data_IF_493385271523
#
_entry.id   IF_493385271523
#
_cell.length_a   1.000
_cell.length_b   1.000
_cell.length_c   1.000
_cell.angle_alpha   90.00
_cell.angle_beta   90.00
_cell.angle_gamma   90.00
#
_symmetry.space_group_name_H-M   'P 1'
#
loop_
_entity.id
_entity.type
_entity.pdbx_description
1 polymer ?
#
# COMPACT_ATOMS: atom_id res chain seq x y z
N UNK A 1 -34.94 -31.37 7.12
CA UNK A 1 -33.35 -30.23 7.79
C UNK A 1 -33.71 -29.17 6.58
N UNK A 2 -34.08 -28.05 7.18
CA UNK A 2 -34.30 -26.99 6.00
C UNK A 2 -33.80 -25.94 7.47
N UNK A 3 -32.39 -25.58 6.67
CA UNK A 3 -31.56 -24.48 7.12
C UNK A 3 -31.53 -23.39 6.68
N UNK A 4 -32.84 -22.38 6.84
CA UNK A 4 -32.91 -21.08 5.90
C UNK A 4 -32.21 -20.30 7.23
N UNK A 5 -30.93 -20.10 6.72
CA UNK A 5 -30.11 -18.53 7.42
C UNK A 5 -30.58 -17.56 6.67
N UNK A 6 -31.92 -16.88 6.94
CA UNK A 6 -32.51 -15.56 7.21
C UNK A 6 -31.83 -15.04 8.15
N UNK A 7 -30.22 -14.59 7.52
CA UNK A 7 -29.77 -13.77 8.67
C UNK A 7 -30.22 -11.97 8.17
N UNK A 8 -31.51 -11.25 8.67
CA UNK A 8 -31.85 -10.47 8.32
C UNK A 8 -30.42 -9.21 9.02
N UNK A 9 -29.84 -8.75 8.13
CA UNK A 9 -29.21 -7.36 7.87
C UNK A 9 -29.83 -6.71 8.15
N UNK A 10 -30.12 -6.07 9.58
CA UNK A 10 -30.95 -4.82 9.78
C UNK A 10 -29.52 -3.85 9.24
N UNK A 11 -30.05 -3.16 8.35
CA UNK A 11 -29.22 -1.85 7.74
C UNK A 11 -28.90 -0.71 8.92
N UNK A 12 -27.47 -0.87 9.22
CA UNK A 12 -27.15 0.18 10.12
C UNK A 12 -26.94 1.07 9.14
N UNK A 13 -27.76 2.48 9.32
CA UNK A 13 -27.60 3.91 8.62
C UNK A 13 -26.58 4.37 9.01
N UNK A 14 -25.21 3.41 8.60
CA UNK A 14 -24.32 4.62 8.25
C UNK A 14 -24.15 5.42 7.36
N UNK A 15 -23.94 6.86 8.19
CA UNK A 15 -24.31 7.70 7.20
C UNK A 15 -22.93 7.89 6.59
N UNK A 16 -23.23 7.50 4.99
CA UNK A 16 -21.83 8.14 4.15
C UNK A 16 -22.32 10.04 4.43
N UNK A 17 -21.99 10.34 4.71
CA UNK A 17 -21.66 11.83 4.84
C UNK A 17 -20.28 12.42 3.82
N UNK A 18 -21.11 13.29 2.67
CA UNK A 18 -20.12 13.96 2.03
C UNK A 18 -19.09 14.42 2.82
N UNK A 19 -17.69 14.70 2.75
CA UNK A 19 -16.77 15.73 3.28
C UNK A 19 -17.23 16.88 2.10
N UNK A 20 -17.21 17.98 2.85
CA UNK A 20 -17.33 19.64 2.39
C UNK A 20 -16.71 20.53 3.04
N UNK A 21 -16.81 21.37 2.57
CA UNK A 21 -15.95 22.94 3.12
C UNK A 21 -16.55 22.98 5.06
N UNK A 22 -17.80 22.64 4.66
CA UNK A 22 -18.54 22.95 6.32
C UNK A 22 -17.66 21.78 7.24
N UNK A 23 -17.42 20.51 7.05
CA UNK A 23 -16.92 19.57 7.97
C UNK A 23 -15.87 19.19 7.63
N UNK A 24 -14.94 19.71 6.92
CA UNK A 24 -13.54 19.57 6.56
C UNK A 24 -12.58 19.48 7.88
N UNK A 25 -12.60 20.52 8.11
CA UNK A 25 -12.08 21.07 9.41
C UNK A 25 -12.15 20.35 10.83
N UNK A 26 -13.26 20.04 10.72
CA UNK A 26 -13.59 18.79 11.96
C UNK A 26 -13.29 17.52 12.07
N UNK A 27 -12.43 17.61 11.12
CA UNK A 27 -12.04 15.78 10.17
C UNK A 27 -10.78 15.85 10.17
N UNK A 28 -10.02 17.46 10.00
CA UNK A 28 -8.52 17.77 10.08
C UNK A 28 -7.66 17.55 11.37
N UNK A 29 -8.84 18.35 12.23
CA UNK A 29 -8.41 18.35 13.78
C UNK A 29 -8.47 16.97 14.58
N UNK A 30 -9.60 16.32 14.11
CA UNK A 30 -9.87 14.88 14.81
C UNK A 30 -9.00 13.69 14.22
N UNK A 31 -7.93 14.20 13.64
CA UNK A 31 -7.01 12.79 13.11
C UNK A 31 -5.41 13.46 12.67
N UNK A 32 -4.44 12.65 13.80
CA UNK A 32 -3.11 13.08 13.44
C UNK A 32 -2.50 12.60 11.83
N UNK A 33 -2.64 11.92 11.29
CA UNK A 33 -2.43 10.76 10.04
C UNK A 33 -3.44 10.86 9.18
N UNK A 34 -3.33 10.42 7.90
CA UNK A 34 -3.99 9.94 6.73
C UNK A 34 -3.13 8.75 6.09
N UNK A 35 -3.90 8.22 6.01
CA UNK A 35 -3.66 6.76 5.23
C UNK A 35 -4.42 6.61 3.44
N UNK A 36 -3.42 7.07 2.43
CA UNK A 36 -3.60 6.90 0.77
C UNK A 36 -3.31 5.66 0.82
N UNK A 37 -4.58 5.14 0.05
CA UNK A 37 -4.63 4.00 -1.51
C UNK A 37 -3.77 5.08 -2.00
N UNK A 38 -2.91 4.01 -3.27
CA UNK A 38 -2.39 4.87 -4.20
C UNK A 38 -3.08 4.51 -5.73
N UNK A 39 -3.13 3.53 -6.29
CA UNK A 39 -3.89 2.89 -7.87
C UNK A 39 -5.58 3.56 -7.34
N UNK A 40 -5.59 4.50 -8.08
CA UNK A 40 -7.12 5.33 -8.46
C UNK A 40 -7.22 6.29 -7.30
N UNK A 41 -5.85 6.70 -6.25
CA UNK A 41 -6.39 8.02 -5.36
C UNK A 41 -5.40 9.09 -5.28
N UNK A 42 -3.92 8.88 -5.56
CA UNK A 42 -2.41 9.18 -6.13
C UNK A 42 -2.78 9.31 -7.26
N UNK A 43 -2.79 8.18 -8.00
CA UNK A 43 -2.57 8.27 -9.76
C UNK A 43 -3.78 7.20 -10.46
N UNK A 44 -3.57 7.76 -11.43
CA UNK A 44 -4.20 6.26 -12.80
C UNK A 44 -3.06 5.97 -13.69
N UNK A 45 -2.62 4.51 -13.78
CA UNK A 45 -1.28 4.68 -14.31
C UNK A 45 -0.12 5.32 -13.95
N UNK A 46 0.35 6.15 -14.88
CA UNK A 46 1.67 6.45 -14.96
C UNK A 46 1.14 8.59 -14.70
N UNK A 47 -0.29 8.43 -14.30
CA UNK A 47 -0.55 10.38 -14.04
C UNK A 47 -0.83 10.20 -13.31
N UNK A 48 -0.74 11.46 -12.34
CA UNK A 48 -1.36 12.04 -11.16
C UNK A 48 -2.72 12.48 -11.14
N UNK A 49 -3.66 12.20 -10.30
CA UNK A 49 -5.37 12.98 -10.42
C UNK A 49 -4.63 13.91 -9.66
N UNK A 50 -5.43 15.12 -10.58
CA UNK A 50 -5.32 16.56 -10.45
C UNK A 50 -5.22 16.44 -8.98
N UNK A 51 -4.64 17.85 -8.27
CA UNK A 51 -5.02 18.34 -7.05
C UNK A 51 -4.06 17.70 -5.61
N UNK A 52 -3.60 16.09 -6.25
CA UNK A 52 -3.02 15.38 -5.39
C UNK A 52 -1.37 16.07 -4.69
N UNK A 53 -0.43 17.02 -5.89
CA UNK A 53 0.44 17.49 -5.41
C UNK A 53 0.32 18.50 -4.05
N UNK A 54 -1.06 19.12 -4.47
CA UNK A 54 -1.38 20.36 -3.82
C UNK A 54 -2.01 19.66 -2.44
N UNK A 55 -2.78 18.57 -2.28
CA UNK A 55 -3.36 17.85 -1.41
C UNK A 55 -2.72 17.65 -0.12
N UNK A 56 -1.39 17.13 -0.55
CA UNK A 56 -0.87 16.30 0.01
C UNK A 56 0.19 17.31 0.48
N UNK A 57 0.96 18.60 -0.58
CA UNK A 57 1.97 19.71 0.63
C UNK A 57 0.62 20.45 1.54
N UNK A 58 -0.28 20.47 1.43
CA UNK A 58 -1.00 21.30 2.65
C UNK A 58 -1.86 20.67 3.60
N UNK A 59 -1.68 19.20 3.74
CA UNK A 59 -1.84 18.30 4.82
C UNK A 59 -0.46 18.29 5.53
N UNK A 60 0.84 18.15 4.97
CA UNK A 60 1.89 18.36 5.58
C UNK A 60 2.40 19.28 5.66
N UNK A 61 1.92 20.29 5.19
CA UNK A 61 2.34 21.88 6.16
C UNK A 61 1.38 22.22 7.11
N UNK A 62 0.66 21.53 7.40
CA UNK A 62 -0.58 21.51 8.57
C UNK A 62 -0.25 20.60 10.10
N UNK A 63 1.07 19.98 9.21
CA UNK A 63 1.83 19.01 10.24
C UNK A 63 1.05 17.60 10.59
N UNK A 64 0.24 17.32 9.28
CA UNK A 64 -0.32 16.31 9.02
C UNK A 64 0.61 14.39 8.72
N UNK A 65 1.01 13.74 9.19
CA UNK A 65 1.78 12.44 8.73
C UNK A 65 0.93 11.93 7.93
N UNK A 66 1.71 11.53 6.85
CA UNK A 66 0.89 10.56 5.34
C UNK A 66 1.54 9.14 5.46
N UNK A 67 1.45 8.51 5.40
CA UNK A 67 1.19 7.08 4.74
C UNK A 67 0.69 6.90 3.64
N UNK A 68 1.38 6.18 2.64
CA UNK A 68 0.67 5.02 1.22
C UNK A 68 0.77 4.15 1.73
N UNK A 69 -0.43 3.44 1.49
CA UNK A 69 -1.13 1.92 1.52
C UNK A 69 -1.33 1.37 0.45
N UNK A 70 -0.48 -0.12 -0.25
CA UNK A 70 -1.26 -0.48 -1.57
C UNK A 70 -1.40 -1.78 -1.47
N UNK A 71 -1.94 -2.26 -2.34
CA UNK A 71 -2.37 -3.48 -2.10
C UNK A 71 -1.68 -3.95 -3.67
N UNK A 72 -0.90 -3.08 -4.23
CA UNK A 72 -0.20 -3.46 -5.66
C UNK A 72 1.26 -4.01 -4.86
N UNK A 73 1.61 -5.59 -5.14
CA UNK A 73 2.67 -6.21 -5.09
C UNK A 73 3.98 -6.14 -6.30
N UNK A 74 3.47 -5.16 -7.01
CA UNK A 74 4.46 -5.37 -8.42
C UNK A 74 5.85 -4.26 -8.48
N UNK A 75 5.94 -4.02 -7.25
CA UNK A 75 6.71 -2.96 -7.24
C UNK A 75 7.27 -2.94 -5.55
N UNK A 76 8.71 -2.61 -4.98
CA UNK A 76 9.29 -2.80 -3.75
C UNK A 76 8.83 -1.15 -3.16
N UNK A 77 8.89 -0.62 -1.61
CA UNK A 77 9.09 0.18 -1.65
C UNK A 77 9.91 1.56 -2.27
N UNK A 78 11.27 0.50 -2.39
CA UNK A 78 12.16 1.41 -3.28
C UNK A 78 11.69 1.68 -4.69
N UNK A 79 11.33 0.94 -5.72
CA UNK A 79 10.44 1.08 -6.72
C UNK A 79 9.78 2.31 -6.63
N UNK A 80 8.38 2.28 -5.44
CA UNK A 80 7.16 2.53 -5.34
C UNK A 80 7.53 4.49 -5.02
N UNK A 81 9.03 4.52 -4.42
CA UNK A 81 9.74 6.32 -3.82
C UNK A 81 9.64 6.39 -4.96
N UNK A 82 10.62 5.43 -6.28
CA UNK A 82 10.83 6.07 -7.04
C UNK A 82 9.48 6.57 -8.51
N UNK A 83 8.62 5.34 -8.37
CA UNK A 83 7.22 5.84 -8.79
C UNK A 83 7.06 7.68 -8.64
N UNK A 84 7.03 7.54 -7.03
CA UNK A 84 6.37 9.13 -6.59
C UNK A 84 7.51 10.29 -7.10
N UNK A 85 8.72 9.88 -7.18
CA UNK A 85 9.60 10.95 -7.12
C UNK A 85 9.48 11.30 -8.74
N UNK A 86 9.25 10.08 -9.92
CA UNK A 86 9.11 10.34 -11.35
C UNK A 86 7.44 11.14 -11.41
N UNK A 87 6.90 10.95 -10.50
CA UNK A 87 5.77 12.05 -10.29
C UNK A 87 5.63 13.17 -9.88
N UNK A 88 6.59 13.49 -9.49
CA UNK A 88 7.13 15.11 -8.71
C UNK A 88 6.80 15.26 -7.30
N UNK A 89 6.68 13.91 -6.57
CA UNK A 89 6.21 13.92 -5.37
C UNK A 89 7.67 12.81 -4.44
N UNK A 90 8.10 13.85 -3.56
CA UNK A 90 9.02 13.08 -2.81
C UNK A 90 8.77 12.47 -1.28
N UNK A 91 8.59 11.19 -1.47
CA UNK A 91 8.43 9.84 -0.46
C UNK A 91 9.54 9.09 0.16
N UNK A 92 9.39 9.07 1.10
CA UNK A 92 10.34 8.63 1.60
C UNK A 92 9.69 6.54 2.08
N UNK A 93 10.68 6.30 2.01
CA UNK A 93 10.42 4.43 1.65
C UNK A 93 9.38 3.93 3.34
N UNK A 94 9.92 5.03 4.37
CA UNK A 94 9.42 4.43 5.53
C UNK A 94 7.51 4.88 5.59
N UNK A 95 7.30 5.73 4.50
CA UNK A 95 6.29 6.43 4.08
C UNK A 95 5.35 5.35 3.56
N UNK A 96 5.67 4.38 2.72
CA UNK A 96 5.17 3.41 2.09
C UNK A 96 4.46 2.15 2.72
N UNK A 97 3.32 1.28 2.40
CA UNK A 97 3.19 0.18 2.79
C UNK A 97 2.39 -0.43 1.75
N UNK A 98 3.26 -1.70 1.23
CA UNK A 98 3.16 -2.37 0.23
C UNK A 98 2.52 -3.54 0.59
N UNK A 99 1.75 -4.57 -0.07
CA UNK A 99 1.31 -5.72 0.24
C UNK A 99 2.74 -6.55 0.31
N UNK A 100 3.43 -6.65 -0.68
CA UNK A 100 4.83 -7.32 -0.63
C UNK A 100 5.49 -6.87 0.80
N UNK A 101 5.79 -5.44 1.62
CA UNK A 101 6.51 -5.22 2.37
C UNK A 101 5.73 -5.94 3.62
N UNK A 102 4.31 -6.25 3.58
CA UNK A 102 3.47 -6.62 4.50
C UNK A 102 3.98 -8.21 4.54
N UNK A 103 4.06 -8.64 3.63
CA UNK A 103 4.24 -10.09 3.39
C UNK A 103 5.86 -10.70 4.13
N UNK A 104 6.79 -9.87 3.62
CA UNK A 104 8.16 -9.64 4.08
C UNK A 104 8.66 -9.30 5.60
N UNK A 105 7.49 -8.68 5.86
CA UNK A 105 7.19 -8.51 7.30
C UNK A 105 7.04 -9.55 8.08
N UNK A 106 5.39 -9.63 7.54
CA UNK A 106 4.81 -11.40 8.29
C UNK A 106 5.35 -11.80 8.69
N UNK A 107 6.49 -12.55 7.70
CA UNK A 107 7.83 -13.56 8.05
C UNK A 107 8.19 -13.28 8.74
N UNK A 108 8.91 -11.91 8.93
CA UNK A 108 9.89 -11.72 9.66
C UNK A 108 9.39 -11.39 11.28
N UNK A 109 8.33 -10.84 11.64
CA UNK A 109 7.16 -10.53 12.88
C UNK A 109 7.11 -12.08 13.69
N UNK A 110 6.74 -13.29 12.77
CA UNK A 110 6.67 -14.44 13.11
C UNK A 110 7.87 -15.27 12.84
N UNK A 111 9.04 -14.83 12.72
CA UNK A 111 10.20 -15.78 13.14
C UNK A 111 10.50 -17.19 12.25
N UNK A 112 9.87 -16.80 11.02
CA UNK A 112 10.27 -17.83 9.71
C UNK A 112 12.04 -18.04 9.55
N UNK A 113 12.17 -19.85 9.46
CA UNK A 113 13.49 -20.05 9.51
C UNK A 113 14.50 -18.60 8.68
N UNK A 114 15.65 -18.22 8.74
CA UNK A 114 16.23 -17.33 7.87
C UNK A 114 16.89 -19.01 7.16
N UNK A 115 17.38 -20.29 7.53
CA UNK A 115 17.77 -21.01 6.63
C UNK A 115 16.88 -21.47 5.69
N UNK A 116 15.43 -21.72 5.47
CA UNK A 116 14.01 -21.84 4.89
C UNK A 116 14.57 -20.77 3.87
N UNK A 117 13.73 -21.01 2.41
CA UNK A 117 13.52 -20.47 1.32
C UNK A 117 11.83 -20.17 0.93
N UNK A 118 11.62 -18.99 0.71
CA UNK A 118 9.96 -18.69 0.54
C UNK A 118 10.17 -18.87 -1.24
N UNK A 119 9.24 -19.45 -1.52
CA UNK A 119 8.44 -19.71 -2.47
C UNK A 119 7.27 -18.64 -3.24
N UNK A 120 7.98 -17.33 -3.84
CA UNK A 120 7.20 -16.74 -4.22
C UNK A 120 6.52 -16.85 -5.22
N UNK A 121 5.22 -16.51 -5.47
CA UNK A 121 4.34 -16.46 -6.90
C UNK A 121 4.03 -14.93 -6.98
N UNK A 122 4.90 -13.98 -7.69
CA UNK A 122 4.24 -12.31 -8.08
C UNK A 122 5.90 -11.87 -8.65
N UNK A 123 5.62 -10.50 -8.57
CA UNK A 123 6.67 -9.77 -9.44
C UNK A 123 8.07 -9.74 -8.86
N UNK A 124 8.96 -8.66 -9.49
CA UNK A 124 10.06 -8.34 -8.91
C UNK A 124 10.00 -7.38 -7.33
N UNK A 125 9.16 -6.45 -7.28
CA UNK A 125 8.72 -5.77 -5.91
C UNK A 125 8.71 -6.47 -4.55
N UNK A 126 8.43 -7.78 -5.05
CA UNK A 126 8.23 -9.36 -3.88
C UNK A 126 9.21 -9.72 -3.40
N UNK A 127 9.88 -9.98 -4.53
CA UNK A 127 11.41 -10.45 -4.18
C UNK A 127 11.65 -10.02 -3.61
N UNK A 128 12.03 -8.81 -4.23
CA UNK A 128 13.12 -7.64 -3.59
C UNK A 128 13.01 -7.30 -2.09
N UNK A 129 11.28 -6.97 -1.41
CA UNK A 129 11.04 -7.18 -0.34
C UNK A 129 11.30 -8.36 0.44
N UNK A 130 11.34 -9.60 0.04
CA UNK A 130 11.85 -10.64 1.30
C UNK A 130 13.31 -10.48 1.10
N UNK A 131 14.14 -10.01 0.11
CA UNK A 131 15.29 -10.21 0.18
C UNK A 131 15.78 -8.89 1.25
N UNK A 132 15.31 -8.05 1.09
CA UNK A 132 15.86 -6.99 2.21
C UNK A 132 15.05 -7.34 3.68
N UNK A 133 13.98 -8.17 3.69
CA UNK A 133 13.57 -8.84 4.86
C UNK A 133 14.55 -9.74 6.02
N UNK A 134 15.61 -10.17 4.75
CA UNK A 134 16.46 -11.05 4.71
C UNK A 134 16.21 -12.61 4.73
N UNK A 135 14.92 -12.68 3.87
CA UNK A 135 14.84 -14.00 3.29
C UNK A 135 15.28 -14.90 2.14
N UNK A 136 16.12 -15.78 1.64
CA UNK A 136 16.13 -16.13 0.44
C UNK A 136 14.99 -16.61 -0.42
N UNK A 137 14.25 -15.86 -1.33
CA UNK A 137 13.62 -15.98 -2.02
C UNK A 137 13.28 -17.26 -3.30
N UNK A 138 12.76 -17.64 -3.63
CA UNK A 138 12.78 -18.48 -5.38
C UNK A 138 11.10 -17.80 -5.61
N UNK A 139 11.04 -18.06 -7.18
CA UNK A 139 10.67 -18.13 -8.02
C UNK A 139 9.88 -16.76 -8.84
N UNK A 140 8.59 -16.20 -8.65
CA UNK A 140 8.47 -14.73 -9.25
C UNK A 140 8.89 -15.19 -10.92
N UNK A 141 8.74 -13.91 -12.07
CA UNK A 141 8.88 -13.82 -13.56
C UNK A 141 10.42 -14.08 -13.42
N UNK A 142 11.07 -13.97 -12.81
CA UNK A 142 12.47 -14.36 -12.75
C UNK A 142 13.25 -15.79 -12.83
N UNK A 143 12.20 -16.85 -12.84
CA UNK A 143 12.65 -18.14 -13.61
C UNK A 143 12.19 -17.93 -15.02
N UNK A 144 11.90 -17.04 -15.49
CA UNK A 144 11.44 -17.44 -17.40
C UNK A 144 13.11 -16.97 -17.95
N UNK A 145 13.85 -16.06 -16.84
CA UNK A 145 15.19 -15.20 -17.98
C UNK A 145 16.26 -16.14 -17.71
N UNK A 146 16.35 -17.14 -16.38
CA UNK A 146 17.56 -18.05 -15.98
C UNK A 146 17.34 -19.30 -16.34
N UNK A 147 16.38 -19.62 -17.21
CA UNK A 147 15.76 -20.83 -17.44
C UNK A 147 16.61 -21.31 -19.23
N UNK A 148 17.25 -20.08 -19.92
CA UNK A 148 17.55 -20.40 -21.17
C UNK A 148 18.92 -19.59 -21.28
N UNK A 149 19.88 -19.73 -20.66
CA UNK A 149 20.97 -19.52 -20.43
C UNK A 149 22.18 -20.77 -20.04
#
# INVERSE_FOLDING_TARGET
>A
MNCEVAATVKPSSSSCQRLSSHNFRGLLDSVDAFLFDCDGVIWKGDKLIDGIPEALHMLRSIGKKLVFVTNNSTKSRKQFSKKFHTLGITVSEDEIFSSSFAAAMYLKVHNFPKDKKVYAIGEEGMLEELTLAGFTALGGRMMEKRLWT
#
